data_IF_723679323197
#
_entry.id   IF_723679323197
#
_cell.length_a   1.000
_cell.length_b   1.000
_cell.length_c   1.000
_cell.angle_alpha   90.00
_cell.angle_beta   90.00
_cell.angle_gamma   90.00
#
_symmetry.space_group_name_H-M   'P 1'
#
loop_
_entity.id
_entity.type
_entity.pdbx_description
1 polymer ?
#
# COMPACT_ATOMS: atom_id res chain seq x y z
N UNK A 1 -2.66 -12.03 -18.36
CA UNK A 1 -2.02 -10.21 -17.62
C UNK A 1 -2.87 -9.18 -17.61
N UNK A 2 -3.82 -9.00 -18.53
CA UNK A 2 -5.06 -7.96 -18.04
C UNK A 2 -5.43 -7.70 -16.84
N UNK A 3 -5.42 -8.70 -15.78
CA UNK A 3 -6.13 -8.89 -14.52
C UNK A 3 -5.14 -8.65 -13.91
N UNK A 4 -4.28 -9.01 -13.81
CA UNK A 4 -3.50 -8.67 -12.84
C UNK A 4 -3.16 -6.98 -12.36
N UNK A 5 -2.70 -6.42 -13.82
CA UNK A 5 -3.03 -4.83 -13.60
C UNK A 5 -3.98 -4.36 -13.13
N UNK A 6 -4.99 -4.76 -13.60
CA UNK A 6 -6.66 -4.11 -13.09
C UNK A 6 -6.48 -4.43 -11.59
N UNK A 7 -6.48 -5.23 -11.24
CA UNK A 7 -6.48 -5.89 -9.88
C UNK A 7 -5.01 -4.77 -8.92
N UNK A 8 -4.24 -4.28 -9.48
CA UNK A 8 -2.66 -3.78 -8.76
C UNK A 8 -3.47 -2.20 -8.76
N UNK A 9 -4.15 -1.66 -10.30
CA UNK A 9 -4.67 -0.19 -10.69
C UNK A 9 -5.66 0.26 -9.22
N UNK A 10 -6.69 -0.75 -9.46
CA UNK A 10 -7.51 -1.02 -8.22
C UNK A 10 -7.31 -0.94 -6.69
N UNK A 11 -6.25 -1.49 -6.53
CA UNK A 11 -5.50 -1.46 -5.44
C UNK A 11 -5.13 -0.03 -4.85
N UNK A 12 -4.13 0.28 -5.83
CA UNK A 12 -3.48 1.25 -5.48
C UNK A 12 -4.82 2.76 -5.61
N UNK A 13 -5.87 3.00 -6.19
CA UNK A 13 -6.70 3.59 -6.37
C UNK A 13 -7.43 3.76 -4.79
N UNK A 14 -7.68 2.67 -4.60
CA UNK A 14 -8.51 1.98 -3.04
C UNK A 14 -7.32 3.02 -1.79
N UNK A 15 -6.21 2.26 -1.95
CA UNK A 15 -5.09 2.78 -1.15
C UNK A 15 -5.11 4.04 -1.02
N UNK A 16 -5.04 5.15 -1.97
CA UNK A 16 -5.03 6.48 -2.24
C UNK A 16 -6.30 6.78 -1.68
N UNK A 17 -7.52 6.59 -1.92
CA UNK A 17 -8.55 7.30 -1.43
C UNK A 17 -8.98 6.90 0.45
N UNK A 18 -8.23 6.19 1.19
CA UNK A 18 -7.91 5.58 2.36
C UNK A 18 -6.92 6.88 3.13
N UNK A 19 -6.40 6.56 2.42
CA UNK A 19 -5.09 7.29 3.31
C UNK A 19 -5.55 8.34 3.24
N UNK A 20 -6.07 9.09 2.06
CA UNK A 20 -6.23 10.59 1.74
C UNK A 20 -7.49 10.83 2.43
N UNK A 21 -8.50 9.93 2.89
CA UNK A 21 -9.67 10.19 3.74
C UNK A 21 -8.99 10.20 5.28
N UNK A 22 -8.06 9.66 5.46
CA UNK A 22 -7.59 9.31 6.98
C UNK A 22 -6.48 10.56 7.25
N UNK A 23 -5.86 10.88 6.21
CA UNK A 23 -5.14 12.50 6.54
C UNK A 23 -5.82 13.28 6.14
N UNK A 24 -7.20 13.98 5.42
CA UNK A 24 -8.35 14.89 6.03
C UNK A 24 -9.13 14.89 7.10
N UNK A 25 -9.16 13.83 7.77
CA UNK A 25 -9.99 13.36 8.93
C UNK A 25 -9.04 13.93 10.32
N UNK A 26 -7.63 13.74 10.07
CA UNK A 26 -6.83 13.54 10.90
C UNK A 26 -5.94 14.81 11.40
N UNK A 27 -5.96 15.93 10.10
CA UNK A 27 -5.07 17.52 10.13
C UNK A 27 -6.65 18.44 10.15
N UNK A 28 -6.26 19.40 10.63
CA UNK A 28 -7.25 20.18 10.52
C UNK A 28 -7.32 21.69 10.35
N UNK A 29 -5.88 21.25 9.15
CA UNK A 29 -5.28 21.87 8.19
C UNK A 29 -5.37 22.13 6.79
N UNK A 30 -6.52 21.82 5.95
CA UNK A 30 -6.62 21.78 4.69
C UNK A 30 -5.38 21.51 3.99
N UNK A 31 -4.66 22.98 3.79
CA UNK A 31 -3.15 22.91 3.17
C UNK A 31 -2.05 22.39 3.67
N UNK A 32 -2.25 21.63 5.14
CA UNK A 32 -1.15 21.02 5.31
C UNK A 32 -1.54 19.29 5.54
N UNK A 33 -2.50 19.14 5.05
CA UNK A 33 -3.33 18.18 4.73
C UNK A 33 -3.00 17.49 3.54
N UNK A 34 -3.77 18.03 2.27
CA UNK A 34 -2.98 17.93 1.32
C UNK A 34 -1.69 17.61 1.25
N UNK A 35 -0.02 18.41 1.69
CA UNK A 35 0.80 17.71 1.68
C UNK A 35 1.27 17.10 2.47
N UNK A 36 0.78 16.16 3.32
CA UNK A 36 0.97 15.16 4.32
C UNK A 36 0.13 14.10 3.03
N UNK A 37 -0.64 14.03 2.28
CA UNK A 37 -1.16 12.72 1.71
C UNK A 37 -0.09 11.76 1.02
N UNK A 38 0.83 12.71 0.30
CA UNK A 38 1.77 12.15 -0.68
C UNK A 38 2.95 11.50 -0.12
N UNK A 39 3.38 11.77 0.89
CA UNK A 39 4.66 11.17 1.76
C UNK A 39 3.65 9.52 2.45
N UNK A 40 2.96 10.27 3.15
CA UNK A 40 1.78 8.96 4.18
C UNK A 40 1.45 7.68 3.10
N UNK A 41 1.19 8.37 2.21
CA UNK A 41 0.93 7.24 0.75
C UNK A 41 1.58 6.26 0.02
N UNK A 42 2.98 7.13 -0.50
CA UNK A 42 3.94 6.48 -0.48
C UNK A 42 4.93 5.78 1.05
N UNK A 43 4.93 5.71 2.05
CA UNK A 43 5.09 5.08 3.36
C UNK A 43 3.95 3.89 3.22
N UNK A 44 2.76 3.93 2.78
CA UNK A 44 2.13 3.20 2.98
C UNK A 44 2.27 1.41 1.83
N UNK A 45 2.45 2.38 0.95
CA UNK A 45 3.07 1.42 -0.47
C UNK A 45 4.01 0.26 -0.24
N UNK A 46 5.22 1.42 0.52
CA UNK A 46 6.33 0.73 1.36
C UNK A 46 6.22 -0.48 2.54
N UNK A 47 4.86 0.05 3.37
CA UNK A 47 4.73 -0.89 4.14
C UNK A 47 4.00 -2.33 3.30
N UNK A 48 3.47 -2.32 2.36
CA UNK A 48 2.49 -3.12 2.01
C UNK A 48 3.60 -3.66 0.89
N UNK A 49 4.18 -3.15 0.51
CA UNK A 49 5.21 -3.85 -0.40
C UNK A 49 6.53 -4.96 0.62
N UNK A 50 6.98 -4.80 1.57
CA UNK A 50 7.32 -4.93 2.78
C UNK A 50 6.58 -6.59 3.39
N UNK A 51 5.38 -6.41 3.25
CA UNK A 51 4.52 -7.47 3.98
C UNK A 51 4.70 -8.07 2.94
N UNK A 52 4.21 -7.93 1.21
CA UNK A 52 4.51 -9.00 0.23
C UNK A 52 5.84 -9.79 -0.23
N UNK A 53 7.07 -8.76 0.40
CA UNK A 53 8.49 -8.98 0.80
C UNK A 53 8.53 -10.30 1.50
N UNK A 54 7.90 -10.06 2.72
CA UNK A 54 7.77 -10.89 3.61
C UNK A 54 7.17 -12.37 3.21
N UNK A 55 5.90 -12.25 2.81
CA UNK A 55 4.87 -12.95 2.22
C UNK A 55 5.98 -14.32 1.50
N UNK A 56 6.58 -13.96 0.64
CA UNK A 56 7.26 -14.36 -0.70
C UNK A 56 9.12 -15.06 -0.01
N UNK A 57 8.97 -14.54 1.03
CA UNK A 57 10.49 -14.84 1.74
C UNK A 57 10.00 -16.25 2.31
N UNK A 58 9.11 -15.98 2.82
CA UNK A 58 8.18 -17.38 4.04
C UNK A 58 8.11 -18.50 2.64
N UNK A 59 6.86 -18.39 1.83
CA UNK A 59 6.84 -19.22 0.74
C UNK A 59 8.41 -19.90 0.44
N UNK A 60 9.07 -19.09 0.06
CA UNK A 60 10.36 -19.56 -0.39
C UNK A 60 11.34 -20.78 0.58
N UNK A 61 11.42 -20.33 1.68
CA UNK A 61 11.82 -20.63 2.99
C UNK A 61 10.63 -22.04 4.08
N UNK A 62 9.52 -22.00 3.94
CA UNK A 62 8.46 -22.88 4.37
C UNK A 62 7.93 -23.62 3.23
N UNK A 63 7.50 -23.12 2.13
CA UNK A 63 6.69 -23.97 1.10
C UNK A 63 7.77 -24.58 -0.26
N UNK A 64 9.26 -24.02 0.01
CA UNK A 64 10.18 -24.93 -0.67
C UNK A 64 11.17 -25.39 -0.17
N UNK A 65 11.43 -25.53 0.97
CA UNK A 65 11.80 -26.59 1.99
C UNK A 65 11.45 -27.90 2.17
N UNK A 66 9.82 -28.33 2.06
CA UNK A 66 9.13 -29.42 2.27
C UNK A 66 8.79 -30.12 0.77
N UNK A 67 9.43 -29.83 -0.56
CA UNK A 67 9.83 -30.23 -1.15
C UNK A 67 10.96 -31.60 -1.54
#
# INVERSE_FOLDING_TARGET
>A
MNGLWISVALFLVVAFAIVAMSTLYVEPDDSRALRMIGPRYFKFLLWCAGIVGVMLLVQKLFLDVDG
#
